data_IF_991944021992
#
_entry.id   IF_991944021992
#
_cell.length_a   1.000
_cell.length_b   1.000
_cell.length_c   1.000
_cell.angle_alpha   90.00
_cell.angle_beta   90.00
_cell.angle_gamma   90.00
#
_symmetry.space_group_name_H-M   'P 1'
#
loop_
_entity.id
_entity.type
_entity.pdbx_description
1 polymer ?
#
# COMPACT_ATOMS: atom_id res chain seq x y z
N UNK A 1 -20.61 -8.54 36.41
CA UNK A 1 -20.71 -9.13 34.41
C UNK A 1 -20.29 -7.99 34.09
N UNK A 2 -18.84 -7.52 33.95
CA UNK A 2 -18.17 -6.87 33.37
C UNK A 2 -18.05 -6.97 31.67
N UNK A 3 -19.15 -5.61 31.16
CA UNK A 3 -18.89 -5.95 29.78
C UNK A 3 -17.55 -5.19 29.66
N UNK A 4 -16.40 -6.15 29.43
CA UNK A 4 -15.48 -5.53 29.08
C UNK A 4 -15.71 -5.22 27.61
N UNK A 5 -15.71 -3.84 27.21
CA UNK A 5 -15.35 -3.31 26.37
C UNK A 5 -14.27 -3.76 25.13
N UNK A 6 -14.70 -4.82 24.26
CA UNK A 6 -14.13 -5.19 22.88
C UNK A 6 -12.70 -3.88 22.55
N UNK A 7 -12.12 -3.93 23.62
CA UNK A 7 -10.42 -2.95 23.02
C UNK A 7 -10.22 -3.07 21.45
N UNK A 8 -10.26 -2.07 20.66
CA UNK A 8 -9.92 -2.55 19.40
C UNK A 8 -8.76 -3.05 18.55
N UNK A 9 -7.86 -3.11 19.81
CA UNK A 9 -6.50 -3.86 19.89
C UNK A 9 -5.93 -5.17 19.57
N UNK A 10 -7.52 -5.98 19.43
CA UNK A 10 -6.69 -7.45 19.42
C UNK A 10 -6.90 -7.31 18.02
N UNK A 11 -8.21 -7.21 17.58
CA UNK A 11 -8.99 -7.17 16.18
C UNK A 11 -8.03 -6.45 15.26
N UNK A 12 -7.35 -5.24 15.11
CA UNK A 12 -7.05 -4.28 14.91
C UNK A 12 -5.41 -5.48 14.70
N UNK A 13 -4.67 -6.23 15.99
CA UNK A 13 -3.62 -6.85 15.54
C UNK A 13 -3.38 -8.09 15.07
N UNK A 14 -4.54 -9.14 14.85
CA UNK A 14 -5.09 -9.77 13.91
C UNK A 14 -4.73 -9.70 12.23
N UNK A 15 -5.92 -8.12 11.92
CA UNK A 15 -5.35 -7.84 10.83
C UNK A 15 -4.44 -7.26 10.75
N UNK A 16 -3.44 -6.35 11.38
CA UNK A 16 -1.83 -6.07 10.92
C UNK A 16 -1.19 -7.75 10.77
N UNK A 17 -1.37 -8.25 11.11
CA UNK A 17 -0.78 -9.88 11.59
C UNK A 17 -1.26 -10.49 10.21
N UNK A 18 -2.45 -10.18 9.54
CA UNK A 18 -3.07 -11.30 8.06
C UNK A 18 -2.34 -9.74 6.37
N UNK A 19 -2.43 -9.02 7.24
CA UNK A 19 -1.41 -7.56 6.43
C UNK A 19 0.02 -7.87 5.94
N UNK A 20 0.68 -8.10 6.98
CA UNK A 20 2.04 -8.84 6.92
C UNK A 20 2.32 -9.77 5.97
N UNK A 21 1.17 -10.61 6.40
CA UNK A 21 1.31 -12.46 5.49
C UNK A 21 0.59 -12.07 4.08
N UNK A 22 0.50 -11.08 3.65
CA UNK A 22 -0.34 -11.01 2.60
C UNK A 22 -1.85 -11.33 2.12
N UNK A 23 -2.48 -11.79 3.19
CA UNK A 23 -3.70 -12.42 3.66
C UNK A 23 -4.85 -11.25 3.28
N UNK A 24 -4.87 -10.01 2.41
CA UNK A 24 -5.34 -8.81 2.51
C UNK A 24 -7.10 -9.10 2.45
N UNK A 25 -7.26 -10.48 1.59
CA UNK A 25 -8.33 -11.37 1.77
C UNK A 25 -9.60 -11.65 3.32
N UNK A 26 -8.48 -12.43 3.84
CA UNK A 26 -8.69 -12.64 5.29
C UNK A 26 -8.77 -11.62 6.24
N UNK A 27 -7.99 -10.50 6.23
CA UNK A 27 -8.22 -9.38 6.95
C UNK A 27 -9.81 -8.99 6.48
N UNK A 28 -10.35 -8.85 5.36
CA UNK A 28 -11.33 -8.15 4.58
C UNK A 28 -12.19 -9.24 5.49
N UNK A 29 -12.18 -10.57 5.27
CA UNK A 29 -13.42 -11.16 5.63
C UNK A 29 -13.69 -10.80 6.98
N UNK A 30 -12.98 -11.05 7.69
CA UNK A 30 -12.76 -11.01 9.22
C UNK A 30 -13.64 -9.94 10.02
N UNK A 31 -13.03 -8.57 9.37
CA UNK A 31 -13.79 -7.41 9.59
C UNK A 31 -15.13 -7.12 9.21
N UNK A 32 -15.46 -8.13 7.84
CA UNK A 32 -17.02 -8.23 7.66
C UNK A 32 -17.81 -9.10 8.29
N UNK A 33 -17.14 -10.02 8.94
CA UNK A 33 -17.93 -11.30 9.59
C UNK A 33 -18.24 -10.67 11.11
N UNK A 34 -17.23 -9.92 11.18
CA UNK A 34 -17.13 -9.61 13.01
C UNK A 34 -18.08 -8.01 12.47
N UNK A 35 -17.99 -7.16 11.86
CA UNK A 35 -18.66 -5.67 12.04
C UNK A 35 -19.72 -5.92 11.37
N UNK A 36 -20.00 -6.48 10.31
CA UNK A 36 -21.33 -7.13 9.19
C UNK A 36 -21.43 -5.99 7.73
N UNK A 37 -20.29 -5.04 8.04
CA UNK A 37 -19.78 -3.78 6.55
C UNK A 37 -20.22 -4.55 5.66
N UNK A 38 -20.74 -3.81 4.62
CA UNK A 38 -20.30 -4.35 3.39
C UNK A 38 -18.73 -4.40 2.66
N UNK A 39 -18.64 -5.14 1.68
CA UNK A 39 -17.55 -5.55 1.44
C UNK A 39 -16.59 -4.36 0.73
N UNK A 40 -17.30 -3.55 0.09
CA UNK A 40 -16.66 -2.52 0.01
C UNK A 40 -15.91 -1.53 1.09
N UNK A 41 -16.92 -0.92 1.95
CA UNK A 41 -16.53 -0.59 3.59
C UNK A 41 -15.25 -1.44 4.37
N UNK A 42 -15.56 -3.11 4.20
CA UNK A 42 -14.67 -3.70 4.98
C UNK A 42 -12.97 -3.59 4.35
N UNK A 43 -13.58 -3.58 2.64
CA UNK A 43 -12.05 -3.09 1.90
C UNK A 43 -10.97 -1.96 2.59
N UNK A 44 -11.93 -0.71 1.97
CA UNK A 44 -11.32 0.45 2.19
C UNK A 44 -11.17 0.67 3.54
N UNK A 45 -11.29 -0.14 4.78
CA UNK A 45 -10.67 0.51 5.79
C UNK A 45 -9.53 -0.83 6.11
N UNK A 46 -9.50 -1.86 5.65
CA UNK A 46 -8.15 -2.81 5.78
C UNK A 46 -7.59 -2.19 4.70
N UNK A 47 -7.59 -1.27 3.46
CA UNK A 47 -6.60 -0.37 2.68
C UNK A 47 -6.29 0.62 3.77
N UNK A 48 -7.03 1.20 4.54
CA UNK A 48 -6.15 2.73 4.99
C UNK A 48 -5.22 1.92 6.44
N UNK A 49 -5.65 0.52 6.89
CA UNK A 49 -5.24 0.18 8.17
C UNK A 49 -3.34 -0.58 7.22
N UNK A 50 -3.50 -1.12 5.85
CA UNK A 50 -1.92 -1.80 5.52
C UNK A 50 -1.40 -0.36 5.13
N UNK A 51 -1.96 0.74 4.37
CA UNK A 51 -1.37 2.12 3.86
C UNK A 51 -0.86 2.95 5.21
N UNK A 52 -1.24 3.15 6.17
CA UNK A 52 -0.70 3.53 7.53
C UNK A 52 0.84 2.69 8.19
N UNK A 53 0.55 1.63 7.97
CA UNK A 53 1.43 0.34 8.58
C UNK A 53 2.80 0.85 7.85
N UNK A 54 2.33 1.06 6.28
CA UNK A 54 3.50 1.56 5.75
C UNK A 54 4.07 2.48 5.59
N UNK A 55 3.47 3.68 5.63
CA UNK A 55 4.04 4.92 6.47
C UNK A 55 4.60 4.88 7.76
N UNK A 56 4.26 4.34 8.80
CA UNK A 56 4.79 3.86 9.95
C UNK A 56 6.30 2.79 10.17
N UNK A 57 6.52 2.75 8.41
CA UNK A 57 7.67 1.31 8.20
C UNK A 57 7.48 0.07 9.45
N UNK A 58 6.18 -0.07 9.50
CA UNK A 58 6.02 -1.29 10.43
C UNK A 58 5.99 -2.48 9.19
N UNK A 59 5.70 -2.08 7.95
CA UNK A 59 5.62 -2.84 7.05
C UNK A 59 6.56 -3.12 6.29
N UNK A 60 7.41 -3.75 6.14
CA UNK A 60 8.49 -4.16 5.56
C UNK A 60 8.02 -4.63 4.37
N UNK A 61 7.24 -3.90 3.26
CA UNK A 61 6.98 -5.13 1.65
C UNK A 61 8.30 -4.42 1.62
N UNK A 62 8.91 -5.68 0.61
CA UNK A 62 9.98 -5.16 -0.17
C UNK A 62 9.52 -4.20 -1.60
N UNK A 63 9.11 -2.93 -1.20
CA UNK A 63 8.86 -1.86 -2.42
C UNK A 63 9.42 -2.51 -3.73
N UNK A 64 8.81 -3.46 -4.35
CA UNK A 64 8.55 -3.48 -6.03
C UNK A 64 8.67 -2.06 -6.40
N UNK A 65 9.19 -1.30 -7.19
CA UNK A 65 9.35 -0.05 -7.95
C UNK A 65 8.36 -0.51 -9.39
N UNK A 66 7.19 0.01 -8.08
CA UNK A 66 6.22 0.17 -9.43
C UNK A 66 5.96 1.43 -10.20
N UNK A 67 6.88 1.21 -11.30
CA UNK A 67 7.38 2.14 -12.27
C UNK A 67 6.82 3.46 -12.55
N UNK A 68 6.35 3.97 -11.69
CA UNK A 68 6.28 5.70 -12.06
C UNK A 68 7.04 6.63 -11.30
N UNK A 69 8.10 7.28 -11.90
CA UNK A 69 8.94 7.99 -11.08
C UNK A 69 10.36 7.44 -10.93
N UNK A 70 11.26 7.26 -11.57
CA UNK A 70 12.30 7.73 -11.14
C UNK A 70 13.80 7.65 -12.65
N UNK A 71 13.49 8.46 -13.64
CA UNK A 71 14.34 9.29 -14.11
C UNK A 71 14.29 10.67 -14.19
N UNK A 72 14.40 11.95 -13.70
CA UNK A 72 14.23 13.61 -13.71
C UNK A 72 15.70 13.88 -13.06
N UNK A 73 16.45 12.90 -13.37
CA UNK A 73 17.76 13.92 -13.01
C UNK A 73 19.15 13.20 -13.64
N UNK A 74 19.32 13.63 -14.95
CA UNK A 74 20.53 13.08 -15.46
C UNK A 74 20.10 14.91 -16.36
N UNK A 75 21.60 15.68 -15.92
CA UNK A 75 22.03 16.93 -15.96
C UNK A 75 22.27 16.73 -17.34
N UNK A 76 21.94 17.72 -18.16
CA UNK A 76 22.39 18.19 -19.37
C UNK A 76 24.27 17.67 -19.96
N UNK A 77 23.96 17.57 -20.77
CA UNK A 77 25.02 17.38 -21.83
C UNK A 77 24.62 17.69 -23.19
N UNK A 78 24.84 19.30 -23.52
CA UNK A 78 24.77 20.06 -24.83
C UNK A 78 25.97 19.30 -25.44
N UNK A 79 24.98 18.63 -26.93
CA UNK A 79 25.94 17.76 -27.89
C UNK A 79 25.36 17.89 -29.40
N UNK A 80 26.24 18.41 -29.56
CA UNK A 80 25.74 18.50 -31.21
C UNK A 80 25.73 17.06 -31.97
N UNK A 81 24.75 17.18 -32.62
CA UNK A 81 24.27 16.36 -33.60
C UNK A 81 23.39 16.24 -35.01
N UNK A 82 23.31 17.72 -34.96
CA UNK A 82 22.52 18.54 -37.04
C UNK A 82 23.74 18.25 -37.71
N UNK A 83 24.03 16.92 -37.81
CA UNK A 83 24.58 17.17 -39.37
C UNK A 83 24.45 15.42 -40.23
N UNK A 84 22.99 15.73 -40.89
CA UNK A 84 22.64 14.25 -41.84
C UNK A 84 21.79 14.91 -42.97
N UNK A 85 21.06 16.00 -42.82
CA UNK A 85 19.94 16.10 -44.19
C UNK A 85 19.88 17.94 -44.13
N UNK A 86 20.31 17.99 -45.07
CA UNK A 86 20.01 19.52 -45.98
C UNK A 86 20.81 20.05 -47.10
N UNK A 87 21.76 18.72 -47.69
CA UNK A 87 22.78 19.05 -49.02
C UNK A 87 22.76 17.94 -49.64
N UNK A 88 21.78 17.70 -50.20
CA UNK A 88 21.91 16.27 -51.69
C UNK A 88 20.34 16.00 -51.74
#
# INVERSE_FOLDING_TARGET
MDVENESPDGQLDEIKRLLKEGQKIAAIKMLREETGRGLKESKELVEQIEAKMVADGELDKPTGVGCSGMILLGAATIGAGTAAWLFA
#
